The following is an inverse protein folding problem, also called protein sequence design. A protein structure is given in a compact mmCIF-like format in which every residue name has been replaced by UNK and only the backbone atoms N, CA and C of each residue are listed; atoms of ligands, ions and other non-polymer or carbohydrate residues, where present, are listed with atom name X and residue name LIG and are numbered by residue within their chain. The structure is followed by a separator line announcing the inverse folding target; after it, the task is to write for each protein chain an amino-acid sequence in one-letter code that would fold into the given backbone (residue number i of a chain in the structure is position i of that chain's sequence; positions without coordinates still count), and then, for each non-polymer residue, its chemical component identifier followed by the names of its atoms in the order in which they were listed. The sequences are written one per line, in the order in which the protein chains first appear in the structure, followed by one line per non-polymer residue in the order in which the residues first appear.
data_IF_895028656433
#
_entry.id   IF_895028656433
#
_cell.length_a   1.000
_cell.length_b   1.000
_cell.length_c   1.000
_cell.angle_alpha   90.00
_cell.angle_beta   90.00
_cell.angle_gamma   90.00
#
_symmetry.space_group_name_H-M   'P 1'
#
loop_
_entity.id
_entity.type
_entity.pdbx_description
1 polymer ?
#
# COMPACT_ATOMS: atom_id res chain seq x y z
N UNK A 1 7.01 -2.04 -2.21
CA UNK A 1 7.90 -2.79 -2.79
C UNK A 1 8.41 -2.29 -4.44
N UNK A 2 9.22 -2.67 -4.92
CA UNK A 2 9.42 -2.02 -6.23
C UNK A 2 9.33 -2.78 -7.34
N UNK A 3 8.73 -2.52 -8.25
CA UNK A 3 8.73 -3.31 -9.60
C UNK A 3 9.21 -4.75 -10.02
N UNK A 4 10.42 -4.92 -9.46
CA UNK A 4 11.36 -5.92 -9.44
C UNK A 4 10.46 -6.85 -8.68
N UNK A 5 10.12 -6.75 -7.52
CA UNK A 5 9.68 -7.67 -6.32
C UNK A 5 7.78 -8.49 -6.99
N UNK A 6 7.65 -8.07 -7.88
CA UNK A 6 5.90 -8.26 -8.30
C UNK A 6 5.78 -8.47 -10.40
N UNK A 7 4.92 -9.78 -10.08
CA UNK A 7 4.42 -9.97 -11.72
C UNK A 7 4.58 -8.78 -12.00
N UNK A 8 4.63 -8.83 -13.84
CA UNK A 8 4.46 -7.47 -14.57
C UNK A 8 3.20 -7.16 -14.33
N UNK A 9 3.05 -5.67 -14.74
CA UNK A 9 1.63 -5.15 -14.53
C UNK A 9 0.96 -4.97 -13.25
N UNK A 10 1.62 -5.77 -12.17
CA UNK A 10 1.46 -5.25 -10.67
C UNK A 10 1.27 -4.26 -10.44
N UNK A 11 2.34 -3.60 -10.44
CA UNK A 11 2.55 -1.78 -10.08
C UNK A 11 1.55 -1.17 -10.43
N UNK A 12 1.16 -1.32 -12.08
CA UNK A 12 0.30 -0.54 -12.59
C UNK A 12 -1.76 -0.95 -12.00
N UNK A 13 -1.81 -1.72 -11.31
CA UNK A 13 -2.92 -2.56 -10.43
C UNK A 13 -3.61 -1.44 -9.62
N UNK A 14 -2.25 -1.43 -8.68
CA UNK A 14 -2.41 -1.25 -7.12
C UNK A 14 -1.79 0.73 -7.13
N UNK A 15 -3.10 1.24 -7.13
CA UNK A 15 -2.91 2.61 -6.84
C UNK A 15 -3.05 3.00 -5.26
N UNK A 16 -3.91 2.33 -4.70
CA UNK A 16 -4.27 2.49 -3.15
C UNK A 16 -4.61 1.31 -2.36
N UNK A 17 -3.59 1.80 -1.40
CA UNK A 17 -3.82 0.40 -0.05
C UNK A 17 -4.06 1.13 0.84
N UNK A 18 -5.11 0.30 1.40
CA UNK A 18 -6.28 1.25 2.79
C UNK A 18 -5.95 -0.17 3.72
N UNK A 19 -5.48 0.08 5.14
CA UNK A 19 -5.07 -0.28 6.45
C UNK A 19 -5.73 0.37 7.28
N UNK A 20 -6.61 -0.47 8.04
CA UNK A 20 -6.84 -0.20 9.57
C UNK A 20 -5.92 -0.53 11.18
N UNK A 21 -5.30 -0.03 11.37
CA UNK A 21 -4.18 -0.87 12.21
C UNK A 21 -4.12 0.31 13.62
N UNK A 22 -4.03 -0.34 14.59
CA UNK A 22 -3.80 0.31 16.14
C UNK A 22 -2.74 1.02 16.02
N UNK A 23 -2.52 2.00 16.20
CA UNK A 23 -1.71 3.04 16.92
C UNK A 23 -1.39 3.48 18.46
N UNK A 24 -0.25 3.96 19.04
CA UNK A 24 -0.43 4.24 20.39
C UNK A 24 -1.93 5.29 20.85
N UNK A 25 -2.38 6.21 19.88
CA UNK A 25 -3.26 6.94 19.68
C UNK A 25 -4.50 6.69 19.53
N UNK A 26 -4.79 4.76 18.89
CA UNK A 26 -5.83 4.94 18.92
C UNK A 26 -5.71 4.08 17.25
N UNK A 27 -7.09 3.90 16.77
CA UNK A 27 -7.11 2.96 15.45
C UNK A 27 -7.41 4.07 14.12
N UNK A 28 -6.22 4.00 13.42
CA UNK A 28 -6.42 5.18 12.20
C UNK A 28 -6.78 4.27 11.19
N UNK A 29 -7.22 4.67 10.14
CA UNK A 29 -7.11 4.58 8.80
C UNK A 29 -6.10 4.90 8.36
N UNK A 30 -5.69 4.02 7.31
CA UNK A 30 -3.47 4.63 6.64
C UNK A 30 -4.08 4.12 5.39
N UNK A 31 -3.75 5.54 4.49
CA UNK A 31 -4.07 5.20 3.25
C UNK A 31 -2.34 5.22 2.33
N UNK A 32 -1.83 4.54 1.76
CA UNK A 32 -0.91 4.33 1.04
C UNK A 32 -1.11 4.53 -0.92
N UNK A 33 -0.49 5.55 -1.29
CA UNK A 33 -0.75 5.75 -2.54
C UNK A 33 0.64 5.12 -3.92
N UNK A 34 0.36 4.87 -4.79
CA UNK A 34 1.08 4.06 -5.56
C UNK A 34 2.49 3.22 -4.82
N UNK A 35 2.04 2.49 -3.70
CA UNK A 35 2.84 1.36 -2.48
C UNK A 35 4.03 0.85 -3.50
N UNK A 36 4.05 0.76 -4.58
CA UNK A 36 4.87 -0.11 -5.49
C UNK A 36 6.10 1.15 -6.50
N UNK A 37 7.06 1.05 -6.41
CA UNK A 37 8.16 2.17 -7.20
C UNK A 37 8.67 1.52 -8.47
#
# INVERSE_FOLDING_TARGET
LTADDVLPEVPEMLHLVQVEATFPDGTKLVSCHDPIS
#
